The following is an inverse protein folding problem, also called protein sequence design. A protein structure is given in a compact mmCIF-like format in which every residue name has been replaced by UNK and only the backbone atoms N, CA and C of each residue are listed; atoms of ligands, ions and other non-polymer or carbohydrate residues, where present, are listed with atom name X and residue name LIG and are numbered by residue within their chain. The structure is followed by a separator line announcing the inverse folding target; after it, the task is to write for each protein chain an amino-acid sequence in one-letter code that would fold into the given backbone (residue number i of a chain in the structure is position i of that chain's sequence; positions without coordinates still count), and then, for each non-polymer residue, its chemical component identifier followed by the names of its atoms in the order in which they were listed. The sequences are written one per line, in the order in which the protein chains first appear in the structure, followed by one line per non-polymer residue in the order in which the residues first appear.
data_IF_149334220181
#
_entry.id   IF_149334220181
#
_cell.length_a   1.000
_cell.length_b   1.000
_cell.length_c   1.000
_cell.angle_alpha   90.00
_cell.angle_beta   90.00
_cell.angle_gamma   90.00
#
_symmetry.space_group_name_H-M   'P 1'
#
loop_
_entity.id
_entity.type
_entity.pdbx_description
1 polymer ?
#
# COMPACT_ATOMS: atom_id res chain seq x y z
N UNK A 1 9.93 8.69 -9.35
CA UNK A 1 11.23 8.91 -8.53
C UNK A 1 9.70 9.16 -6.94
N UNK A 2 10.24 8.22 -5.80
CA UNK A 2 9.39 8.09 -4.99
C UNK A 2 10.15 9.03 -3.93
N UNK A 3 9.55 10.34 -3.36
CA UNK A 3 9.96 11.34 -3.05
C UNK A 3 8.82 11.07 -1.58
N UNK A 4 9.73 11.67 -0.39
CA UNK A 4 8.88 12.12 1.00
C UNK A 4 8.40 10.49 1.68
N UNK A 5 9.03 9.53 1.41
CA UNK A 5 8.46 8.68 2.72
C UNK A 5 9.82 9.20 3.61
N UNK A 6 9.62 8.43 4.64
CA UNK A 6 10.44 8.83 5.90
C UNK A 6 10.87 7.01 5.96
N UNK A 7 11.82 6.51 6.04
CA UNK A 7 12.17 5.34 6.19
C UNK A 7 13.05 5.06 7.50
N UNK A 8 12.63 4.11 8.80
CA UNK A 8 13.61 4.10 9.07
C UNK A 8 14.92 2.92 9.11
N UNK A 9 15.86 2.04 9.28
CA UNK A 9 16.41 0.79 9.62
C UNK A 9 15.59 -0.08 9.28
N UNK A 10 14.54 -0.01 10.19
CA UNK A 10 12.84 -1.42 10.17
C UNK A 10 12.51 -1.60 9.15
N UNK A 11 12.66 -0.33 8.52
CA UNK A 11 11.52 -0.39 7.05
C UNK A 11 12.25 -0.70 6.12
N UNK A 12 13.99 -0.35 5.94
CA UNK A 12 14.67 -1.15 4.60
C UNK A 12 14.42 -2.26 4.87
N UNK A 13 14.52 -3.15 6.04
CA UNK A 13 14.40 -4.54 6.53
C UNK A 13 16.10 -4.95 5.84
N UNK A 14 15.72 -6.50 6.44
CA UNK A 14 17.14 -7.29 6.19
C UNK A 14 16.89 -8.56 6.32
N UNK A 15 16.79 -9.43 5.45
CA UNK A 15 16.60 -11.17 5.35
C UNK A 15 15.34 -11.23 4.48
N UNK A 16 14.33 -11.69 5.29
CA UNK A 16 13.14 -11.96 4.35
C UNK A 16 12.26 -10.64 4.77
N UNK A 17 13.03 -9.54 5.06
CA UNK A 17 12.31 -8.51 4.77
C UNK A 17 13.06 -7.16 3.80
N UNK A 18 14.43 -7.48 3.47
CA UNK A 18 15.50 -6.44 2.80
C UNK A 18 15.36 -6.78 1.56
N UNK A 19 16.31 -6.06 0.86
CA UNK A 19 16.35 -5.78 -0.19
C UNK A 19 16.66 -7.45 -1.95
N UNK A 20 16.82 -8.35 -1.21
CA UNK A 20 16.98 -9.41 -1.65
C UNK A 20 15.58 -10.11 -2.28
N UNK A 21 14.95 -10.43 -0.89
CA UNK A 21 13.24 -10.54 -1.41
C UNK A 21 12.40 -9.35 -2.02
N UNK A 22 12.62 -8.37 -2.13
CA UNK A 22 12.03 -7.23 -2.67
C UNK A 22 12.47 -7.48 -3.76
N UNK A 23 13.96 -7.73 -4.67
CA UNK A 23 13.77 -8.02 -5.95
C UNK A 23 13.13 -9.01 -6.80
N UNK A 24 13.26 -10.20 -5.94
CA UNK A 24 12.72 -11.34 -5.94
C UNK A 24 10.93 -10.92 -6.05
N UNK A 25 10.46 -10.49 -5.41
CA UNK A 25 9.16 -10.14 -5.94
C UNK A 25 9.13 -9.45 -7.22
N UNK A 26 9.61 -8.44 -7.32
CA UNK A 26 9.78 -7.20 -8.16
C UNK A 26 9.77 -8.11 -10.03
N UNK A 27 10.86 -9.22 -9.59
CA UNK A 27 11.09 -9.66 -10.81
C UNK A 27 9.21 -10.67 -11.12
N UNK A 28 9.22 -11.32 -9.94
CA UNK A 28 7.93 -11.80 -9.90
C UNK A 28 6.49 -11.17 -10.98
N UNK A 29 6.45 -10.15 -9.78
CA UNK A 29 5.85 -9.00 -10.87
C UNK A 29 6.06 -9.11 -12.65
N UNK A 30 6.91 -8.70 -12.52
CA UNK A 30 7.46 -8.52 -14.13
C UNK A 30 6.83 -9.63 -15.10
N UNK A 31 7.81 -10.42 -14.38
CA UNK A 31 6.70 -11.80 -15.36
C UNK A 31 5.24 -12.41 -15.44
N UNK A 32 5.04 -11.79 -14.35
CA UNK A 32 3.44 -11.56 -14.69
C UNK A 32 2.48 -10.89 -15.21
N UNK A 33 3.48 -9.87 -15.69
CA UNK A 33 3.31 -8.85 -16.98
C UNK A 33 3.01 -6.99 -16.21
N UNK A 34 3.60 -7.24 -14.79
CA UNK A 34 3.66 -5.79 -14.67
C UNK A 34 4.61 -4.84 -15.52
N UNK A 35 4.94 -3.64 -16.36
CA UNK A 35 5.84 -3.04 -17.04
C UNK A 35 5.80 -1.49 -16.34
N UNK A 36 4.74 -1.22 -15.99
CA UNK A 36 5.14 0.57 -15.31
C UNK A 36 6.20 0.48 -14.17
N UNK A 37 7.32 1.27 -14.80
CA UNK A 37 8.12 0.81 -13.67
C UNK A 37 8.05 1.72 -12.33
N UNK A 38 7.34 2.77 -12.08
CA UNK A 38 6.80 3.46 -11.44
C UNK A 38 6.33 2.77 -10.14
N UNK A 39 5.17 1.63 -10.71
CA UNK A 39 4.46 0.85 -10.14
C UNK A 39 5.50 -0.16 -9.13
N UNK A 40 6.68 -1.02 -10.08
CA UNK A 40 7.54 -1.68 -9.36
C UNK A 40 7.92 -0.87 -8.39
N UNK A 41 8.66 0.21 -8.41
CA UNK A 41 9.26 0.84 -7.77
C UNK A 41 8.71 1.21 -6.54
N UNK A 42 7.68 1.65 -6.55
CA UNK A 42 6.84 1.80 -5.12
C UNK A 42 6.50 0.86 -4.37
N UNK A 43 6.64 -0.82 -4.79
CA UNK A 43 5.91 -1.93 -4.36
C UNK A 43 7.94 -2.08 -3.83
N UNK A 44 8.23 -1.94 -3.94
CA UNK A 44 10.13 -2.19 -3.77
C UNK A 44 10.23 -1.73 -2.80
N UNK A 45 9.87 -0.42 -2.34
CA UNK A 45 10.69 0.96 -1.90
C UNK A 45 9.10 1.06 -0.24
N UNK A 46 8.32 0.62 -0.41
CA UNK A 46 7.04 0.94 0.33
C UNK A 46 7.36 -0.22 1.44
N UNK A 47 7.31 0.11 2.95
CA UNK A 47 7.68 -1.20 3.28
C UNK A 47 6.68 -2.31 4.06
N UNK A 48 6.51 -3.01 2.86
CA UNK A 48 5.35 -3.92 3.05
C UNK A 48 4.91 -4.92 4.70
N UNK A 49 6.15 -4.94 5.35
CA UNK A 49 6.49 -5.56 6.23
C UNK A 49 5.62 -5.32 7.32
N UNK A 50 5.75 -3.76 6.98
CA UNK A 50 4.93 -2.82 8.66
C UNK A 50 3.24 -2.60 8.27
N UNK A 51 3.07 -3.25 7.04
CA UNK A 51 1.13 -3.52 6.97
C UNK A 51 1.03 -4.72 7.83
N UNK A 52 1.34 -5.62 8.26
CA UNK A 52 1.39 -6.24 8.51
C UNK A 52 1.47 -6.71 9.83
N UNK A 53 1.10 -8.15 10.64
CA UNK A 53 1.31 -7.90 12.11
C UNK A 53 3.17 -8.75 12.05
N UNK A 54 3.45 -8.43 13.10
CA UNK A 54 4.88 -8.78 13.18
C UNK A 54 5.54 -9.65 13.13
N UNK A 55 4.07 -10.82 13.50
CA UNK A 55 4.48 -12.76 13.17
C UNK A 55 4.44 -12.86 11.93
N UNK A 56 4.01 -11.88 10.57
CA UNK A 56 3.50 -12.45 9.55
C UNK A 56 4.71 -11.47 8.23
N UNK A 57 5.72 -10.54 9.36
CA UNK A 57 6.28 -10.08 8.53
C UNK A 57 7.42 -10.49 7.29
N UNK A 58 7.87 -11.33 7.67
CA UNK A 58 8.73 -12.42 6.74
C UNK A 58 7.99 -12.77 6.19
N UNK A 59 6.79 -12.88 5.71
CA UNK A 59 5.97 -13.14 4.62
C UNK A 59 5.57 -12.33 3.90
N UNK A 60 5.65 -11.27 3.84
CA UNK A 60 5.01 -9.90 3.46
C UNK A 60 5.25 -9.72 1.98
N UNK A 61 6.77 -10.31 1.57
CA UNK A 61 7.44 -9.72 0.18
C UNK A 61 6.84 -11.66 -0.71
N UNK A 62 6.36 -12.28 -0.06
CA UNK A 62 5.61 -13.13 -1.15
C UNK A 62 4.55 -12.87 -1.81
N UNK A 63 3.96 -13.53 -2.92
CA UNK A 63 3.25 -12.97 -3.50
C UNK A 63 1.51 -13.19 -3.12
N UNK A 64 1.11 -13.05 -2.10
CA UNK A 64 0.29 -13.54 -1.21
C UNK A 64 -0.54 -12.56 -0.73
N UNK A 65 -1.78 -13.00 -0.41
CA UNK A 65 -2.59 -12.25 0.65
C UNK A 65 -2.46 -12.62 2.16
N UNK A 66 -2.55 -11.57 2.99
CA UNK A 66 -1.88 -12.60 4.06
C UNK A 66 -3.02 -11.74 5.39
N UNK A 67 -3.54 -12.38 6.09
CA UNK A 67 -4.90 -11.84 6.98
C UNK A 67 -4.11 -10.18 8.00
N UNK A 68 -5.43 -9.53 7.74
CA UNK A 68 -4.97 -8.07 8.96
C UNK A 68 -5.83 -8.34 10.01
N UNK A 69 -6.75 -9.20 10.50
CA UNK A 69 -7.76 -8.67 11.58
C UNK A 69 -8.68 -8.75 11.00
N UNK A 70 -10.24 -8.97 11.73
CA UNK A 70 -11.35 -8.42 11.26
C UNK A 70 -12.06 -9.12 10.20
N UNK A 71 -11.41 -10.25 10.09
CA UNK A 71 -11.96 -11.06 8.60
C UNK A 71 -11.63 -10.30 7.68
N UNK A 72 -10.35 -9.22 7.24
CA UNK A 72 -10.36 -8.69 6.48
C UNK A 72 -8.85 -9.13 5.85
N UNK A 73 -8.05 -8.70 4.44
CA UNK A 73 -7.02 -9.29 4.11
C UNK A 73 -6.27 -7.86 3.73
N UNK A 74 -4.82 -7.99 3.79
CA UNK A 74 -3.94 -7.04 2.77
C UNK A 74 -3.96 -7.82 1.32
N UNK A 75 -4.23 -7.85 0.22
CA UNK A 75 -4.11 -7.79 -1.31
C UNK A 75 -2.71 -8.23 -1.79
N UNK A 76 -2.61 -9.55 -2.81
CA UNK A 76 -1.69 -9.71 -2.89
C UNK A 76 -0.74 -8.98 -3.91
N UNK A 77 0.36 -8.52 -3.70
CA UNK A 77 1.27 -7.61 -3.85
C UNK A 77 0.87 -7.61 -5.36
N UNK A 78 0.74 -8.46 -6.70
CA UNK A 78 0.18 -8.66 -7.93
C UNK A 78 -0.94 -7.83 -8.12
N UNK A 79 -2.00 -8.16 -7.24
CA UNK A 79 -3.42 -7.74 -7.30
C UNK A 79 -3.31 -5.90 -7.01
N UNK A 80 -2.44 -5.63 -6.06
CA UNK A 80 -2.11 -4.38 -5.88
C UNK A 80 -1.48 -3.30 -7.33
N UNK A 81 -0.23 -4.20 -7.36
CA UNK A 81 0.38 -3.39 -8.44
C UNK A 81 -0.13 -3.32 -9.97
N UNK A 82 -1.69 -4.42 -10.19
CA UNK A 82 -2.35 -4.36 -10.92
C UNK A 82 -3.14 -3.54 -11.32
N UNK A 83 -3.80 -2.96 -10.25
CA UNK A 83 -4.18 -2.01 -10.02
C UNK A 83 -4.29 -0.51 -9.78
N UNK A 84 -2.87 -0.27 -10.25
CA UNK A 84 -1.87 0.66 -9.36
C UNK A 84 -1.76 1.26 -11.07
N UNK A 85 -1.18 0.15 -11.53
CA UNK A 85 -0.74 0.41 -12.92
C UNK A 85 -2.26 0.84 -14.26
N UNK A 86 -3.27 0.00 -13.62
CA UNK A 86 -4.12 0.64 -14.63
C UNK A 86 -5.12 1.96 -14.21
N UNK A 87 -5.13 2.13 -13.40
CA UNK A 87 -5.39 3.26 -12.65
C UNK A 87 -4.48 4.59 -12.75
N UNK A 88 -3.06 4.44 -13.14
CA UNK A 88 -2.23 5.37 -13.51
C UNK A 88 -2.10 5.81 -15.05
N UNK A 89 -3.02 4.64 -15.65
CA UNK A 89 -3.13 4.63 -17.63
C UNK A 89 -3.99 6.01 -17.72
N UNK A 90 -5.33 6.10 -16.76
CA UNK A 90 -5.25 7.89 -16.61
C UNK A 90 -4.96 9.28 -16.40
N UNK A 91 -3.80 9.06 -15.93
CA UNK A 91 -2.88 10.19 -15.11
C UNK A 91 -3.36 11.03 -14.34
N UNK A 92 -4.17 10.55 -13.38
CA UNK A 92 -5.15 10.66 -12.14
C UNK A 92 -3.97 12.08 -11.47
N UNK A 93 -4.72 13.04 -10.67
CA UNK A 93 -4.24 13.93 -9.78
C UNK A 93 -4.55 13.13 -8.30
N UNK A 94 -5.50 12.57 -8.09
CA UNK A 94 -6.69 12.43 -6.88
C UNK A 94 -6.91 10.89 -7.15
N UNK A 95 -7.73 10.68 -6.03
CA UNK A 95 -7.93 8.96 -6.16
C UNK A 95 -9.09 8.78 -4.78
N UNK A 96 -9.74 7.86 -4.87
CA UNK A 96 -10.53 7.54 -3.76
C UNK A 96 -10.25 6.31 -3.66
N UNK A 97 -10.21 5.85 -2.49
CA UNK A 97 -10.24 4.17 -1.82
C UNK A 97 -11.15 3.95 -0.96
N UNK A 98 -12.20 3.07 -1.67
CA UNK A 98 -13.19 2.90 -0.80
C UNK A 98 -12.51 1.53 0.18
N UNK A 99 -11.98 1.35 1.23
CA UNK A 99 -12.07 0.00 2.00
C UNK A 99 -10.22 0.54 2.07
N UNK A 100 -9.79 1.25 2.93
CA UNK A 100 -8.20 1.74 3.70
C UNK A 100 -7.78 0.05 4.11
N UNK A 101 -8.26 -1.04 4.34
CA UNK A 101 -7.90 -2.01 5.43
C UNK A 101 -6.35 -2.07 6.01
N UNK A 102 -5.50 -2.56 5.16
CA UNK A 102 -4.06 -1.77 6.34
C UNK A 102 -3.24 -0.70 6.32
N UNK A 103 -3.70 -0.12 4.95
CA UNK A 103 -3.55 0.91 4.09
C UNK A 103 -2.27 0.97 3.11
N UNK A 104 -2.01 -0.30 3.00
CA UNK A 104 -0.78 -0.81 2.16
C UNK A 104 -1.03 0.13 0.59
N UNK A 105 -2.33 -0.31 0.00
CA UNK A 105 -2.48 0.26 -1.27
C UNK A 105 -2.71 1.87 -1.27
N UNK A 106 -3.11 2.41 -0.51
CA UNK A 106 -3.05 4.26 -0.57
C UNK A 106 -1.94 4.41 -0.22
N UNK A 107 -0.96 3.66 0.63
CA UNK A 107 0.46 4.33 0.81
C UNK A 107 1.63 4.45 -0.06
N UNK A 108 1.34 3.05 -1.03
CA UNK A 108 1.74 2.95 -2.93
C UNK A 108 1.58 4.13 -3.32
N UNK A 109 0.09 4.51 -3.14
CA UNK A 109 -0.51 5.48 -4.39
C UNK A 109 -0.02 6.72 -3.72
N UNK A 110 0.60 7.15 -2.43
CA UNK A 110 0.99 8.34 -1.85
C UNK A 110 2.20 8.34 -1.91
N UNK A 111 2.93 7.15 -1.93
CA UNK A 111 4.35 7.33 -2.49
C UNK A 111 4.47 7.86 -3.87
N UNK A 112 3.63 7.31 -5.20
CA UNK A 112 3.94 7.56 -6.45
C UNK A 112 2.77 8.94 -6.57
N UNK A 113 2.79 10.07 -5.37
CA UNK A 113 2.58 11.24 -5.43
C UNK A 113 1.20 11.66 -5.76
N UNK A 114 0.39 10.48 -5.79
CA UNK A 114 -1.28 10.94 -5.75
C UNK A 114 -1.34 11.38 -4.31
N UNK A 115 -2.93 12.35 -4.66
CA UNK A 115 -3.45 13.00 -3.41
C UNK A 115 -4.49 11.91 -3.34
N UNK A 116 -4.21 11.15 -2.02
CA UNK A 116 -5.29 10.05 -1.62
C UNK A 116 -6.02 10.09 -0.58
N UNK A 117 -7.41 10.09 -1.14
CA UNK A 117 -8.21 9.70 -0.05
C UNK A 117 -9.10 8.28 0.08
N UNK A 118 -9.32 8.01 1.27
CA UNK A 118 -9.37 6.66 1.59
C UNK A 118 -10.29 6.64 3.53
N UNK A 119 -11.54 5.68 2.53
CA UNK A 119 -12.80 5.54 3.78
C UNK A 119 -12.47 3.69 4.41
N UNK A 120 -12.65 3.93 5.46
CA UNK A 120 -12.68 2.68 6.12
C UNK A 120 -13.78 2.66 7.20
N UNK A 121 -14.60 1.40 7.19
CA UNK A 121 -16.03 1.18 8.02
C UNK A 121 -15.68 0.73 9.57
N UNK A 122 -14.23 0.12 9.20
CA UNK A 122 -13.70 -0.69 10.77
C UNK A 122 -12.16 0.44 11.14
N UNK A 123 -12.96 0.73 12.31
CA UNK A 123 -12.78 2.27 12.96
C UNK A 123 -11.36 1.71 13.54
N UNK A 124 -10.87 0.08 13.72
CA UNK A 124 -9.53 -0.11 14.35
C UNK A 124 -8.62 -0.38 13.09
N UNK A 125 -9.00 -0.60 11.73
CA UNK A 125 -8.13 -0.66 11.01
C UNK A 125 -7.73 0.49 10.53
N UNK A 126 -8.54 1.47 10.56
CA UNK A 126 -8.59 3.19 10.16
C UNK A 126 -7.14 3.30 10.91
N UNK A 127 -7.33 3.14 12.36
CA UNK A 127 -6.44 4.32 13.25
C UNK A 127 -4.86 3.83 13.27
N UNK A 128 -4.72 2.07 12.55
CA UNK A 128 -3.65 1.03 12.69
C UNK A 128 -3.31 2.28 11.12
N UNK A 129 -3.79 2.23 9.91
CA UNK A 129 -3.51 2.87 8.81
C UNK A 129 -2.92 4.21 9.01
N UNK A 130 -3.59 5.25 9.80
CA UNK A 130 -3.13 6.52 10.23
C UNK A 130 -2.05 6.32 10.62
N UNK A 131 -2.11 5.30 11.70
CA UNK A 131 -0.32 4.96 12.03
C UNK A 131 0.60 5.03 11.14
N UNK A 132 0.65 4.24 10.44
CA UNK A 132 1.41 3.12 9.57
C UNK A 132 1.99 5.00 8.43
N UNK A 133 0.97 5.49 8.63
CA UNK A 133 1.15 7.15 7.55
C UNK A 133 1.92 8.15 7.97
N UNK A 134 1.58 8.42 8.92
CA UNK A 134 2.47 9.21 9.70
C UNK A 134 4.05 8.91 9.99
N UNK A 135 4.08 8.00 10.18
CA UNK A 135 5.05 7.01 10.19
C UNK A 135 6.01 7.16 8.96
N UNK A 136 5.42 6.80 8.19
CA UNK A 136 6.32 6.73 6.90
C UNK A 136 5.83 8.22 5.96
N UNK A 137 5.74 8.92 6.85
CA UNK A 137 5.17 10.89 6.41
C UNK A 137 5.02 10.97 5.03
N UNK A 138 3.77 10.13 4.74
CA UNK A 138 2.25 9.92 4.07
C UNK A 138 1.40 10.86 3.89
N UNK A 139 0.94 11.71 3.29
CA UNK A 139 -0.17 12.44 3.40
C UNK A 139 -1.37 11.99 3.36
N UNK A 140 -2.53 10.87 3.68
CA UNK A 140 -3.44 10.30 3.18
C UNK A 140 -4.86 11.23 4.35
N UNK A 141 -5.49 11.20 3.11
CA UNK A 141 -7.03 11.85 4.24
C UNK A 141 -7.60 11.07 4.09
N UNK A 142 -8.30 10.72 5.47
CA UNK A 142 -8.57 9.23 6.06
C UNK A 142 -10.43 9.66 6.54
N UNK A 143 -11.28 8.73 6.23
CA UNK A 143 -12.44 8.99 6.32
C UNK A 143 -13.16 7.57 7.43
N UNK A 144 -13.57 7.91 8.60
CA UNK A 144 -14.41 6.70 9.12
C UNK A 144 -15.93 6.82 8.69
N UNK A 145 -16.05 5.98 7.84
CA UNK A 145 -17.63 5.74 7.23
C UNK A 145 -17.60 4.21 6.27
N UNK A 146 -18.95 4.59 6.32
CA UNK A 146 -19.43 3.51 5.16
C UNK A 146 -18.91 3.98 3.60
N UNK A 147 -18.17 3.32 3.06
CA UNK A 147 -17.91 3.47 1.53
C UNK A 147 -19.10 3.16 0.24
N UNK A 148 -19.89 3.10 0.84
CA UNK A 148 -20.97 2.95 -0.09
C UNK A 148 -22.08 4.51 -0.47
N UNK A 149 -20.97 5.37 0.38
CA UNK A 149 -21.45 7.14 0.49
C UNK A 149 -20.39 7.45 -0.31
N UNK A 150 -18.80 6.63 -0.25
CA UNK A 150 -17.87 7.88 -0.63
C UNK A 150 -17.49 8.87 -0.24
N UNK A 151 -17.02 9.89 -0.44
CA UNK A 151 -16.86 11.18 0.51
C UNK A 151 -17.66 12.11 -0.65
N UNK A 152 -18.40 12.71 -0.83
CA UNK A 152 -18.90 14.25 -1.78
C UNK A 152 -18.31 15.16 -1.63
N UNK A 153 -18.03 15.83 -0.30
CA UNK A 153 -17.12 16.63 -0.34
C UNK A 153 -16.11 16.84 -1.26
N UNK A 154 -15.41 16.06 -1.33
CA UNK A 154 -14.45 15.83 -2.53
C UNK A 154 -14.39 15.58 -3.77
N UNK A 155 -15.98 15.32 -4.52
CA UNK A 155 -15.92 14.85 -5.61
C UNK A 155 -15.98 16.04 -6.50
#
# INVERSE_FOLDING_TARGET
MISRLRLQPADVGMGLTGQRVRDRLIDDLRKGGIKDERVLNAIRTVPRHQFVDEALASRAYENNALPIGHGQTISQPYVVAKMTEALLESSPKRVLEIGTGSGYQGAVLAALGLEVFTVERISELLRTARKRFRTLGLHVRSKHDDGRIGWPEEA
#
